data_IF_529164752786
#
_entry.id   IF_529164752786
#
_cell.length_a   1.000
_cell.length_b   1.000
_cell.length_c   1.000
_cell.angle_alpha   90.00
_cell.angle_beta   90.00
_cell.angle_gamma   90.00
#
_symmetry.space_group_name_H-M   'P 1'
#
loop_
_entity.id
_entity.type
_entity.pdbx_description
1 polymer ?
#
# COMPACT_ATOMS: atom_id res chain seq x y z
N UNK A 1 30.29 -31.26 68.10
CA UNK A 1 30.21 -30.14 69.26
C UNK A 1 30.03 -28.72 68.99
N UNK A 2 28.92 -28.16 69.19
CA UNK A 2 29.16 -26.39 69.10
C UNK A 2 29.62 -26.01 70.69
N UNK A 3 30.68 -25.22 70.37
CA UNK A 3 31.25 -24.89 71.85
C UNK A 3 30.92 -23.42 71.43
N UNK A 4 29.90 -22.72 72.60
CA UNK A 4 29.48 -21.39 72.74
C UNK A 4 30.59 -20.90 73.35
N UNK A 5 30.90 -19.65 72.85
CA UNK A 5 31.87 -18.61 73.61
C UNK A 5 31.29 -18.31 74.89
N UNK A 6 32.31 -18.48 76.04
CA UNK A 6 31.66 -17.66 77.32
C UNK A 6 31.48 -16.29 77.27
N UNK A 7 30.50 -16.67 78.18
CA UNK A 7 29.77 -15.06 78.35
C UNK A 7 30.78 -14.14 79.09
N UNK A 8 31.31 -13.00 78.59
CA UNK A 8 32.38 -11.91 79.28
C UNK A 8 31.15 -11.24 80.39
N UNK A 9 32.00 -11.27 81.77
CA UNK A 9 30.87 -10.30 82.64
C UNK A 9 31.40 -9.00 82.74
N UNK A 10 30.17 -7.96 81.33
CA UNK A 10 30.78 -6.79 81.53
C UNK A 10 30.25 -6.32 82.90
N UNK A 11 31.19 -5.35 83.79
CA UNK A 11 30.19 -4.32 85.08
C UNK A 11 29.24 -3.37 84.07
N UNK A 12 28.49 -3.28 84.70
CA UNK A 12 27.20 -2.17 84.16
C UNK A 12 27.02 -0.67 83.80
N UNK A 13 28.48 -0.34 84.38
CA UNK A 13 28.72 1.47 84.07
C UNK A 13 29.24 1.36 82.98
N UNK A 14 29.77 0.92 82.16
CA UNK A 14 30.72 0.77 80.20
C UNK A 14 29.59 0.15 79.94
N UNK A 15 28.44 1.00 79.40
CA UNK A 15 28.04 0.54 77.77
C UNK A 15 28.53 0.84 76.73
N UNK A 16 29.35 -0.32 76.34
CA UNK A 16 29.35 -1.08 75.23
C UNK A 16 29.42 -0.52 73.84
N UNK A 17 30.44 0.68 73.57
CA UNK A 17 30.38 1.28 72.01
C UNK A 17 32.24 1.18 71.65
N UNK A 18 33.35 0.65 73.02
CA UNK A 18 34.80 0.74 72.48
C UNK A 18 34.87 -1.22 72.39
N UNK A 19 35.54 -0.54 71.09
CA UNK A 19 36.93 -1.83 70.78
C UNK A 19 37.83 -1.86 72.31
N UNK A 20 37.80 -3.03 72.94
CA UNK A 20 39.25 -3.15 74.45
C UNK A 20 40.09 -3.71 73.72
N UNK A 21 40.65 -3.50 74.32
CA UNK A 21 42.39 -4.82 74.18
C UNK A 21 42.64 -4.99 75.58
N UNK A 22 42.33 -6.01 76.39
CA UNK A 22 42.57 -6.45 77.26
C UNK A 22 44.29 -6.35 77.36
N UNK A 23 44.81 -6.00 78.72
CA UNK A 23 46.29 -6.26 79.01
C UNK A 23 46.53 -7.65 78.90
N UNK A 24 45.93 -8.18 79.83
CA UNK A 24 45.79 -9.67 80.15
C UNK A 24 44.72 -10.27 79.73
N UNK A 25 44.69 -11.38 79.01
CA UNK A 25 43.47 -12.25 78.75
C UNK A 25 43.85 -14.05 79.36
N UNK A 26 42.69 -14.54 79.65
CA UNK A 26 43.04 -16.24 79.69
C UNK A 26 41.80 -17.12 79.86
N UNK A 27 41.93 -18.53 79.82
CA UNK A 27 40.55 -19.23 79.75
C UNK A 27 40.59 -20.14 80.74
N UNK A 28 39.50 -20.07 81.32
CA UNK A 28 39.22 -20.88 82.37
C UNK A 28 39.14 -22.03 81.96
N UNK A 29 39.08 -23.05 82.35
CA UNK A 29 39.65 -24.11 81.47
C UNK A 29 40.15 -25.71 82.20
N UNK A 30 38.94 -26.45 82.86
CA UNK A 30 39.17 -27.59 83.88
C UNK A 30 40.64 -28.18 83.97
N UNK A 31 41.08 -27.80 84.70
CA UNK A 31 42.81 -27.96 85.50
C UNK A 31 43.35 -27.82 84.51
N UNK A 32 43.45 -26.66 83.46
CA UNK A 32 44.61 -26.17 82.53
C UNK A 32 45.28 -24.67 83.25
N UNK A 33 46.16 -24.58 84.23
CA UNK A 33 46.67 -23.62 84.85
C UNK A 33 47.51 -22.80 83.59
N UNK A 34 48.08 -22.97 82.84
CA UNK A 34 48.71 -22.50 81.57
C UNK A 34 48.57 -21.46 80.45
N UNK A 35 46.93 -21.75 80.75
CA UNK A 35 45.78 -20.90 79.86
C UNK A 35 45.02 -19.71 80.58
N UNK A 36 45.21 -19.79 82.07
CA UNK A 36 44.93 -18.63 82.87
C UNK A 36 45.37 -17.19 82.39
N UNK A 37 46.46 -17.70 81.86
CA UNK A 37 47.23 -15.81 81.15
C UNK A 37 47.77 -16.12 80.23
N UNK A 38 46.95 -15.32 78.79
CA UNK A 38 48.10 -15.80 77.97
C UNK A 38 48.77 -13.89 77.36
N UNK A 39 49.88 -14.33 77.46
CA UNK A 39 50.66 -13.00 77.17
C UNK A 39 51.04 -12.79 75.54
N UNK A 40 50.79 -13.61 74.66
CA UNK A 40 51.07 -14.29 73.51
C UNK A 40 50.25 -13.68 72.15
N UNK A 41 49.09 -13.14 72.50
CA UNK A 41 48.35 -12.81 70.77
C UNK A 41 47.71 -11.44 71.17
N UNK A 42 47.07 -10.24 70.46
CA UNK A 42 46.61 -9.48 70.70
C UNK A 42 45.40 -9.70 70.64
N UNK A 43 44.50 -9.92 71.60
CA UNK A 43 43.02 -10.50 71.73
C UNK A 43 42.46 -9.32 71.74
N UNK A 44 41.25 -9.06 71.21
CA UNK A 44 40.52 -7.99 70.46
C UNK A 44 38.82 -8.53 71.03
N UNK A 45 38.23 -7.93 71.36
CA UNK A 45 36.87 -8.16 71.86
C UNK A 45 36.09 -6.65 71.19
N UNK A 46 34.84 -6.92 70.43
CA UNK A 46 34.34 -6.40 70.03
C UNK A 46 32.86 -6.28 70.12
N UNK A 47 32.06 -4.99 70.35
CA UNK A 47 31.03 -5.08 70.52
C UNK A 47 29.89 -6.07 70.26
N UNK A 48 28.79 -6.67 70.83
CA UNK A 48 27.93 -7.58 69.95
C UNK A 48 26.92 -6.82 68.67
N UNK A 49 26.43 -7.46 67.87
CA UNK A 49 25.90 -6.45 66.74
C UNK A 49 24.18 -6.48 67.01
N UNK A 50 23.73 -4.46 67.44
CA UNK A 50 22.73 -4.50 67.57
C UNK A 50 21.58 -4.33 66.36
N UNK A 51 20.77 -4.83 66.46
CA UNK A 51 19.41 -4.57 65.63
C UNK A 51 18.25 -3.56 66.06
N UNK A 52 17.83 -2.82 64.68
CA UNK A 52 17.03 -2.55 64.97
C UNK A 52 15.69 -3.06 64.22
N UNK A 53 14.33 -2.83 65.33
CA UNK A 53 13.14 -2.74 64.60
C UNK A 53 12.35 -2.10 63.68
N UNK A 54 11.48 -3.19 62.44
CA UNK A 54 11.02 -2.31 61.71
C UNK A 54 10.25 -0.59 61.92
N UNK A 55 9.59 -0.95 62.71
CA UNK A 55 8.39 0.05 62.88
C UNK A 55 7.78 -0.31 64.28
N UNK A 56 7.72 0.98 65.15
CA UNK A 56 6.66 1.04 66.41
C UNK A 56 5.96 -0.03 66.11
N UNK A 57 5.37 -0.17 65.19
CA UNK A 57 3.93 -1.40 65.05
C UNK A 57 4.52 -2.50 64.67
N UNK A 58 5.62 -2.36 64.57
CA UNK A 58 5.90 -4.28 64.71
C UNK A 58 5.80 -5.14 63.35
N UNK A 59 5.32 -4.28 62.30
CA UNK A 59 4.74 -4.94 61.24
C UNK A 59 5.46 -4.04 59.39
N UNK A 60 5.77 -4.45 58.83
CA UNK A 60 6.56 -4.34 57.50
C UNK A 60 6.21 -4.87 56.26
N UNK A 61 5.04 -3.57 55.72
CA UNK A 61 4.10 -3.93 54.31
C UNK A 61 5.07 -4.19 53.14
N UNK A 62 5.22 -5.58 52.62
CA UNK A 62 5.70 -6.03 50.90
C UNK A 62 5.06 -6.26 49.89
N UNK A 63 5.87 -5.79 48.95
CA UNK A 63 5.37 -6.61 47.67
C UNK A 63 6.28 -7.76 47.38
N UNK A 64 5.66 -8.47 46.93
CA UNK A 64 5.82 -9.62 46.05
C UNK A 64 7.20 -9.59 45.26
N UNK A 65 8.58 -10.26 46.51
CA UNK A 65 9.69 -10.19 45.48
C UNK A 65 10.80 -8.90 45.99
N UNK A 66 10.40 -8.06 46.74
CA UNK A 66 10.66 -7.05 47.50
C UNK A 66 11.88 -7.44 48.75
N UNK A 67 13.10 -6.99 48.83
CA UNK A 67 13.83 -7.54 49.35
C UNK A 67 13.56 -6.89 51.36
N UNK A 68 14.26 -7.61 52.29
CA UNK A 68 13.71 -6.99 53.53
C UNK A 68 15.35 -6.81 54.21
N UNK A 69 14.90 -5.38 54.80
CA UNK A 69 16.22 -4.53 55.37
C UNK A 69 16.02 -4.26 56.61
N UNK A 70 16.78 -4.94 57.17
CA UNK A 70 17.22 -5.22 58.53
C UNK A 70 18.48 -4.24 59.39
N UNK A 71 18.03 -3.25 59.99
CA UNK A 71 19.11 -1.95 59.99
C UNK A 71 19.81 -2.05 61.53
N UNK A 72 21.07 -2.38 61.66
CA UNK A 72 21.91 -2.62 62.88
C UNK A 72 23.21 -2.36 63.23
N UNK A 73 23.90 -1.88 63.83
CA UNK A 73 25.03 -1.42 64.27
C UNK A 73 26.11 -2.67 64.35
N UNK A 74 27.37 -2.22 64.31
CA UNK A 74 29.00 -3.62 64.52
C UNK A 74 28.34 -4.89 63.85
N UNK A 75 27.74 -4.80 63.02
CA UNK A 75 27.60 -6.30 61.73
C UNK A 75 29.13 -6.68 61.32
N UNK A 76 30.06 -6.01 60.93
CA UNK A 76 31.02 -6.22 60.88
C UNK A 76 32.09 -5.82 61.44
N UNK A 77 32.86 -6.43 62.14
CA UNK A 77 34.12 -6.34 63.46
C UNK A 77 35.41 -5.97 62.08
N UNK A 78 35.63 -4.82 62.45
CA UNK A 78 37.17 -4.25 61.75
C UNK A 78 38.57 -5.26 62.32
N UNK A 79 38.32 -6.55 61.73
CA UNK A 79 39.95 -7.45 62.15
C UNK A 79 40.80 -7.58 61.60
N UNK A 80 41.78 -6.87 61.79
CA UNK A 80 43.42 -6.65 61.00
C UNK A 80 44.00 -8.21 60.69
N UNK A 81 43.78 -8.66 59.50
CA UNK A 81 43.86 -9.67 59.01
C UNK A 81 42.77 -10.69 58.20
N UNK A 82 42.22 -10.53 57.42
CA UNK A 82 41.82 -11.85 56.98
C UNK A 82 40.24 -11.59 57.29
N UNK A 83 39.65 -11.75 56.04
CA UNK A 83 38.09 -11.75 55.79
C UNK A 83 36.83 -12.96 56.63
N UNK A 84 37.59 -12.91 58.04
CA UNK A 84 36.14 -13.50 59.19
C UNK A 84 34.75 -12.80 59.27
N UNK A 85 34.04 -12.71 58.57
CA UNK A 85 32.77 -12.27 58.36
C UNK A 85 32.31 -13.63 59.68
N UNK A 86 31.18 -12.70 60.40
CA UNK A 86 29.97 -13.68 61.33
C UNK A 86 29.18 -14.33 60.43
N UNK A 87 28.28 -15.28 60.91
CA UNK A 87 27.53 -16.28 60.26
C UNK A 87 26.36 -15.71 60.62
N UNK A 88 25.46 -14.89 59.80
CA UNK A 88 24.14 -14.49 60.11
C UNK A 88 23.34 -15.43 59.41
N UNK A 89 22.44 -15.76 59.86
CA UNK A 89 21.39 -16.80 58.96
C UNK A 89 19.39 -15.90 59.60
N UNK A 90 19.17 -15.45 58.85
CA UNK A 90 17.56 -14.57 59.02
C UNK A 90 16.54 -15.77 58.47
N UNK A 91 15.26 -16.05 59.07
CA UNK A 91 14.25 -16.46 58.67
C UNK A 91 12.81 -16.12 58.76
N UNK A 92 12.39 -16.37 57.84
CA UNK A 92 11.08 -15.72 57.73
C UNK A 92 10.02 -16.55 57.83
N UNK A 93 9.43 -16.86 59.18
CA UNK A 93 8.58 -17.72 59.54
C UNK A 93 9.44 -18.89 59.48
N UNK A 94 9.14 -20.30 58.99
CA UNK A 94 10.12 -21.73 59.05
C UNK A 94 11.08 -21.77 57.42
N UNK A 95 11.12 -20.36 57.09
CA UNK A 95 11.98 -20.46 55.91
C UNK A 95 13.61 -19.99 55.92
N UNK A 96 14.70 -20.40 55.92
CA UNK A 96 15.73 -19.36 55.86
C UNK A 96 15.60 -18.33 54.43
N UNK A 97 16.24 -17.36 54.75
CA UNK A 97 16.72 -16.58 53.16
C UNK A 97 17.70 -16.49 53.08
N UNK A 98 17.81 -15.84 52.00
CA UNK A 98 19.89 -15.83 51.70
C UNK A 98 19.92 -14.15 51.96
N UNK A 99 20.84 -13.84 53.10
CA UNK A 99 21.15 -12.93 54.07
C UNK A 99 22.57 -11.90 52.75
N UNK A 100 22.16 -10.81 52.24
CA UNK A 100 23.71 -10.55 52.52
C UNK A 100 24.08 -9.26 52.98
N UNK A 101 25.63 -9.11 53.81
CA UNK A 101 25.76 -8.04 55.00
C UNK A 101 26.14 -6.92 54.69
N UNK A 102 25.69 -5.92 54.94
CA UNK A 102 26.96 -4.92 55.12
C UNK A 102 27.15 -3.95 56.39
N UNK A 103 27.73 -2.96 56.28
CA UNK A 103 27.95 -2.47 58.01
C UNK A 103 27.23 -1.53 59.04
N UNK A 104 25.93 -1.19 57.89
CA UNK A 104 24.73 -0.78 58.49
C UNK A 104 23.70 -1.64 58.36
N UNK A 105 23.47 -2.62 57.82
CA UNK A 105 21.94 -3.32 57.52
C UNK A 105 22.22 -4.66 57.06
N UNK A 106 21.53 -5.76 57.13
CA UNK A 106 21.18 -7.11 56.53
C UNK A 106 20.05 -6.93 55.33
N UNK A 107 20.57 -7.18 54.00
CA UNK A 107 19.57 -7.63 52.89
C UNK A 107 18.98 -8.97 53.08
N UNK A 108 17.78 -9.20 53.17
CA UNK A 108 17.35 -10.85 52.52
C UNK A 108 16.37 -11.04 51.49
N UNK A 109 16.55 -11.49 50.49
CA UNK A 109 15.94 -11.59 49.40
C UNK A 109 14.53 -12.26 49.88
N UNK A 110 13.27 -11.67 49.68
CA UNK A 110 11.90 -12.04 50.36
C UNK A 110 11.70 -14.14 49.34
N UNK A 111 11.71 -14.74 50.06
CA UNK A 111 11.28 -16.20 49.28
C UNK A 111 9.63 -15.56 49.11
N UNK A 112 9.31 -16.40 48.23
CA UNK A 112 7.96 -16.49 47.09
C UNK A 112 6.83 -16.97 48.28
N UNK A 113 6.76 -16.38 49.34
CA UNK A 113 5.57 -16.40 49.99
C UNK A 113 4.20 -15.18 50.59
N UNK A 114 3.50 -15.78 50.35
CA UNK A 114 2.60 -14.68 50.75
C UNK A 114 1.77 -14.27 51.91
N UNK A 115 1.71 -13.35 52.71
CA UNK A 115 0.91 -13.37 54.03
C UNK A 115 1.47 -12.72 55.07
N UNK A 116 1.34 -13.02 56.50
CA UNK A 116 2.13 -12.45 57.57
C UNK A 116 2.80 -13.62 58.14
N UNK A 117 4.17 -13.08 58.44
CA UNK A 117 5.50 -14.09 58.49
C UNK A 117 6.05 -13.36 59.55
N UNK A 118 6.64 -14.20 60.80
CA UNK A 118 7.00 -13.25 61.63
C UNK A 118 9.07 -13.63 61.63
N UNK A 119 10.02 -12.55 61.75
CA UNK A 119 11.25 -12.54 61.08
C UNK A 119 12.41 -13.21 62.08
N UNK A 120 13.33 -13.62 61.87
CA UNK A 120 14.08 -13.66 63.00
C UNK A 120 15.23 -13.96 62.69
N UNK A 121 16.66 -13.07 62.99
CA UNK A 121 18.04 -12.55 63.32
C UNK A 121 18.45 -13.49 64.08
N UNK A 122 19.38 -14.39 63.31
CA UNK A 122 20.37 -15.64 64.51
C UNK A 122 21.93 -14.86 63.83
N UNK A 123 22.95 -14.70 65.23
CA UNK A 123 24.01 -14.61 64.62
C UNK A 123 24.92 -15.41 65.79
N UNK A 124 25.70 -16.55 65.43
CA UNK A 124 26.44 -16.93 65.87
C UNK A 124 25.30 -18.12 67.32
N UNK A 125 25.45 -17.28 68.58
CA UNK A 125 24.53 -17.38 69.39
C UNK A 125 22.97 -16.81 70.31
N UNK A 126 23.29 -15.91 69.48
CA UNK A 126 22.41 -14.74 69.52
C UNK A 126 21.22 -14.62 68.79
N UNK A 127 19.70 -14.78 69.25
CA UNK A 127 18.88 -14.59 67.99
C UNK A 127 17.93 -12.84 68.05
N UNK A 128 17.51 -12.48 67.82
CA UNK A 128 16.56 -11.10 67.63
C UNK A 128 15.59 -11.14 66.58
N UNK A 129 14.24 -11.11 66.62
CA UNK A 129 12.85 -10.72 66.34
C UNK A 129 12.69 -9.11 66.14
N UNK A 130 12.52 -8.68 64.44
CA UNK A 130 12.67 -7.69 64.38
C UNK A 130 11.26 -7.11 64.62
N UNK A 131 10.66 -7.97 63.76
CA UNK A 131 9.40 -8.30 64.14
C UNK A 131 8.04 -8.95 62.65
N UNK A 132 7.12 -8.48 62.23
CA UNK A 132 6.64 -9.22 61.36
C UNK A 132 6.36 -8.71 60.11
N UNK A 133 6.72 -9.77 58.79
CA UNK A 133 6.10 -8.66 57.95
C UNK A 133 5.33 -9.15 57.00
N UNK A 134 3.90 -8.71 56.57
CA UNK A 134 2.79 -8.67 55.64
C UNK A 134 3.25 -8.61 54.05
N UNK A 135 3.53 -9.77 52.86
CA UNK A 135 2.95 -10.17 52.15
C UNK A 135 1.94 -9.67 50.82
N UNK A 136 2.15 -8.84 50.15
CA UNK A 136 0.28 -8.98 49.54
C UNK A 136 0.22 -9.17 48.37
N UNK A 137 -0.36 -10.57 47.72
CA UNK A 137 -1.02 -10.95 46.52
C UNK A 137 -0.99 -10.65 45.45
N UNK A 138 -0.21 -10.82 44.45
CA UNK A 138 -0.47 -10.05 43.01
C UNK A 138 -1.92 -10.13 42.44
N UNK A 139 -2.40 -9.02 41.67
CA UNK A 139 -4.08 -9.04 41.83
C UNK A 139 -3.36 -8.93 39.53
N UNK A 140 -4.23 -9.79 39.09
CA UNK A 140 -3.68 -9.70 37.88
C UNK A 140 -4.02 -8.90 36.65
N UNK A 141 -5.79 -8.12 37.01
CA UNK A 141 -6.34 -7.13 36.45
C UNK A 141 -7.39 -6.08 37.27
N UNK A 142 -7.62 -5.22 37.22
CA UNK A 142 -8.54 -4.57 38.44
C UNK A 142 -9.70 -5.11 37.62
N UNK A 143 -10.91 -5.66 38.37
CA UNK A 143 -12.34 -5.32 37.59
C UNK A 143 -12.82 -4.13 37.16
N UNK A 144 -12.76 -3.07 37.23
CA UNK A 144 -13.41 -2.33 36.25
C UNK A 144 -12.37 -1.78 34.71
N UNK A 145 -11.32 -2.92 34.20
CA UNK A 145 -10.43 -2.44 33.24
C UNK A 145 -10.88 -3.98 32.39
N UNK A 146 -11.87 -4.85 33.08
CA UNK A 146 -12.69 -5.75 32.26
C UNK A 146 -13.80 -5.55 31.59
N UNK A 147 -14.67 -4.95 32.45
CA UNK A 147 -15.76 -3.93 32.09
C UNK A 147 -15.71 -3.28 31.02
N UNK A 148 -14.96 -2.29 31.32
CA UNK A 148 -14.21 -1.34 30.27
C UNK A 148 -13.97 -2.01 28.70
N UNK A 149 -13.28 -2.77 28.63
CA UNK A 149 -12.96 -3.85 27.02
C UNK A 149 -13.86 -4.18 26.71
N UNK A 150 -14.64 -4.72 27.38
CA UNK A 150 -15.90 -5.32 27.33
C UNK A 150 -16.74 -4.10 26.39
N UNK A 151 -17.13 -3.23 27.21
CA UNK A 151 -18.04 -2.16 26.88
C UNK A 151 -17.89 -1.57 25.61
N UNK A 152 -16.22 -0.85 25.20
CA UNK A 152 -15.54 -0.70 23.95
C UNK A 152 -15.46 -1.63 22.68
N UNK A 153 -15.62 -2.94 23.17
CA UNK A 153 -15.61 -4.05 22.38
C UNK A 153 -16.80 -3.99 21.50
N UNK A 154 -17.56 -4.17 22.55
CA UNK A 154 -19.47 -4.41 22.33
C UNK A 154 -19.95 -2.97 21.19
N UNK A 155 -19.19 -1.95 21.68
CA UNK A 155 -19.66 -0.49 20.85
C UNK A 155 -19.12 -0.91 19.76
N UNK A 156 -18.13 -1.36 19.30
CA UNK A 156 -17.04 -1.42 17.88
C UNK A 156 -18.00 -2.41 16.86
N UNK A 157 -18.37 -3.18 17.47
CA UNK A 157 -19.18 -4.69 16.93
C UNK A 157 -20.68 -3.76 16.39
N UNK A 158 -21.02 -2.83 17.17
CA UNK A 158 -22.31 -2.39 16.82
C UNK A 158 -22.26 -1.09 15.16
N UNK A 159 -21.03 -0.56 15.40
CA UNK A 159 -20.78 0.36 14.44
C UNK A 159 -20.41 -0.40 13.37
N UNK A 160 -19.76 -1.48 13.48
CA UNK A 160 -19.55 -2.16 12.15
C UNK A 160 -20.91 -2.82 11.35
N UNK A 161 -21.19 -3.19 12.54
CA UNK A 161 -22.98 -4.02 11.84
C UNK A 161 -23.62 -2.87 11.31
N UNK A 162 -23.71 -1.27 12.22
CA UNK A 162 -24.77 0.01 11.18
C UNK A 162 -24.04 -0.19 10.19
N UNK A 163 -22.69 0.12 9.84
CA UNK A 163 -22.12 0.26 8.51
C UNK A 163 -22.04 -0.70 7.65
N UNK A 164 -22.79 -1.76 8.05
CA UNK A 164 -22.57 -2.77 6.84
C UNK A 164 -23.96 -2.75 6.20
N UNK A 165 -25.27 -2.63 7.36
CA UNK A 165 -26.68 -2.27 7.19
C UNK A 165 -26.73 -1.26 6.50
N UNK A 166 -25.62 0.10 6.51
CA UNK A 166 -25.96 1.45 5.65
C UNK A 166 -25.59 0.94 4.48
N UNK A 167 -24.25 0.10 4.23
CA UNK A 167 -23.48 0.04 3.33
C UNK A 167 -24.93 -1.22 2.24
N UNK A 168 -25.68 -2.09 3.06
CA UNK A 168 -26.08 -2.65 2.11
C UNK A 168 -27.43 -1.99 1.56
N UNK A 169 -28.11 -1.36 2.49
CA UNK A 169 -29.20 -0.32 2.15
C UNK A 169 -28.94 0.54 1.09
N UNK A 170 -27.63 1.59 0.97
CA UNK A 170 -27.22 2.58 -0.35
C UNK A 170 -27.08 1.47 -1.56
N UNK A 171 -26.09 0.34 -1.24
CA UNK A 171 -25.91 -0.60 -2.61
C UNK A 171 -27.72 -1.19 -3.01
N UNK A 172 -28.30 -1.40 -2.34
CA UNK A 172 -29.82 -1.91 -2.97
C UNK A 172 -30.59 -0.57 -3.58
N UNK A 173 -30.15 0.29 -2.81
CA UNK A 173 -30.66 1.81 -3.47
C UNK A 173 -30.15 2.07 -5.18
N UNK A 174 -28.89 1.91 -4.73
CA UNK A 174 -27.93 2.33 -5.92
C UNK A 174 -28.86 0.81 -7.31
N UNK A 175 -28.67 -0.11 -6.71
CA UNK A 175 -28.72 -1.14 -7.88
C UNK A 175 -30.84 -1.05 -8.17
N UNK A 176 -31.53 -0.60 -7.28
CA UNK A 176 -32.85 -0.12 -7.48
C UNK A 176 -32.74 1.25 -8.92
N UNK A 177 -32.00 2.02 -8.47
CA UNK A 177 -32.05 2.78 -9.42
C UNK A 177 -31.78 2.80 -11.11
N UNK A 178 -30.28 1.94 -10.86
CA UNK A 178 -30.10 1.26 -12.17
C UNK A 178 -30.93 0.50 -12.90
N UNK A 179 -31.46 -0.36 -12.06
CA UNK A 179 -33.33 -0.99 -12.62
C UNK A 179 -34.70 -0.50 -12.82
N UNK A 180 -34.37 0.66 -12.50
CA UNK A 180 -35.49 1.19 -12.48
C UNK A 180 -35.20 2.21 -13.86
N UNK A 181 -33.71 2.99 -14.42
CA UNK A 181 -33.37 3.60 -15.36
C UNK A 181 -33.26 2.22 -16.76
N UNK A 182 -33.35 1.03 -15.98
CA UNK A 182 -33.37 0.02 -17.26
C UNK A 182 -34.74 -0.25 -17.72
N UNK A 183 -35.68 -0.34 -16.47
CA UNK A 183 -37.09 -1.02 -16.75
C UNK A 183 -37.27 0.43 -17.65
N UNK A 184 -37.32 1.37 -17.48
CA UNK A 184 -37.71 2.74 -18.11
C UNK A 184 -37.57 3.06 -19.46
N UNK A 185 -36.14 2.29 -19.68
CA UNK A 185 -35.66 2.12 -21.30
C UNK A 185 -36.26 1.21 -21.67
N UNK A 186 -36.32 -0.34 -21.32
CA UNK A 186 -37.13 -1.30 -21.99
C UNK A 186 -38.97 -0.89 -22.13
N UNK A 187 -39.41 0.09 -20.96
CA UNK A 187 -41.20 0.55 -21.53
C UNK A 187 -40.89 1.91 -22.09
N UNK A 188 -39.72 2.72 -22.89
CA UNK A 188 -39.67 3.78 -23.94
C UNK A 188 -39.40 2.69 -25.24
N UNK A 189 -38.51 1.89 -24.66
CA UNK A 189 -38.22 0.77 -26.13
C UNK A 189 -39.35 0.44 -26.61
N UNK A 190 -40.22 -0.60 -25.56
CA UNK A 190 -41.45 -1.37 -26.17
C UNK A 190 -42.63 -0.27 -26.64
N UNK A 191 -42.33 0.93 -25.82
CA UNK A 191 -43.54 1.83 -26.70
C UNK A 191 -42.98 2.33 -28.10
N UNK A 192 -41.84 2.48 -28.32
CA UNK A 192 -41.24 3.06 -29.37
C UNK A 192 -41.01 1.78 -30.38
N UNK A 193 -40.92 0.58 -30.09
CA UNK A 193 -40.94 -0.25 -30.95
C UNK A 193 -41.85 -1.14 -32.09
N UNK A 194 -42.79 -0.63 -31.46
CA UNK A 194 -43.97 -0.86 -32.94
C UNK A 194 -43.89 0.05 -33.67
N UNK A 195 -43.43 1.81 -33.73
CA UNK A 195 -43.65 2.66 -34.20
C UNK A 195 -41.70 2.88 -34.83
N UNK A 196 -40.99 1.72 -34.56
CA UNK A 196 -40.12 1.73 -35.16
C UNK A 196 -40.23 0.64 -35.97
N UNK A 197 -40.82 -0.28 -35.59
CA UNK A 197 -40.81 -1.29 -36.65
C UNK A 197 -42.29 -0.83 -38.28
N UNK A 198 -42.86 0.13 -37.30
CA UNK A 198 -43.93 0.58 -39.01
C UNK A 198 -42.75 1.59 -40.27
N UNK A 199 -42.19 2.61 -38.60
CA UNK A 199 -41.20 3.60 -39.39
C UNK A 199 -39.74 2.34 -40.17
N UNK A 200 -39.45 1.73 -39.84
CA UNK A 200 -38.75 0.64 -40.44
C UNK A 200 -39.23 -0.21 -41.40
N UNK A 201 -40.26 -0.54 -41.63
CA UNK A 201 -41.00 -1.09 -42.98
C UNK A 201 -41.24 0.01 -43.90
N UNK A 202 -41.27 0.90 -43.74
CA UNK A 202 -41.35 2.10 -44.03
C UNK A 202 -40.15 2.51 -45.10
N UNK A 203 -39.40 2.51 -44.30
CA UNK A 203 -37.81 2.86 -44.60
C UNK A 203 -37.48 2.01 -45.50
N UNK A 204 -37.88 0.63 -45.19
CA UNK A 204 -37.44 -0.33 -45.91
C UNK A 204 -37.57 -0.31 -47.38
N UNK A 205 -39.29 0.06 -47.67
CA UNK A 205 -39.56 0.19 -48.58
C UNK A 205 -39.21 1.32 -49.74
N UNK A 206 -38.45 2.80 -48.90
CA UNK A 206 -38.09 3.80 -49.28
C UNK A 206 -36.68 3.33 -50.03
N UNK A 207 -36.26 2.71 -49.05
CA UNK A 207 -34.44 2.41 -49.46
C UNK A 207 -34.65 1.35 -50.60
N UNK A 208 -35.89 0.43 -50.48
CA UNK A 208 -35.65 -0.76 -51.59
C UNK A 208 -35.71 0.16 -52.75
N UNK A 209 -36.98 1.36 -53.03
CA UNK A 209 -36.59 2.25 -54.39
C UNK A 209 -35.92 2.69 -54.70
N UNK A 210 -35.21 3.47 -53.68
CA UNK A 210 -33.91 4.06 -53.83
C UNK A 210 -32.62 3.28 -54.51
N UNK A 211 -32.82 2.07 -53.92
CA UNK A 211 -31.60 0.94 -54.65
C UNK A 211 -31.98 0.20 -55.52
N UNK A 212 -33.14 -0.09 -56.18
CA UNK A 212 -34.01 0.04 -57.10
C UNK A 212 -33.40 0.86 -58.52
N UNK A 213 -33.95 2.06 -58.27
CA UNK A 213 -32.84 2.98 -58.81
C UNK A 213 -31.35 3.00 -59.21
N UNK A 214 -30.72 2.70 -57.99
CA UNK A 214 -29.36 2.52 -57.68
C UNK A 214 -28.69 1.10 -58.77
N UNK A 215 -30.02 0.29 -59.18
CA UNK A 215 -29.40 -1.06 -59.80
C UNK A 215 -29.50 -0.45 -61.32
N UNK A 216 -29.60 0.75 -61.58
CA UNK A 216 -29.24 1.31 -62.99
C UNK A 216 -27.92 2.13 -63.08
N UNK A 217 -27.25 3.06 -61.90
CA UNK A 217 -26.26 3.89 -61.55
C UNK A 217 -25.50 3.50 -61.09
N UNK A 218 -25.23 2.06 -59.82
CA UNK A 218 -24.26 1.43 -59.19
C UNK A 218 -24.44 2.88 -57.80
N UNK A 219 -23.50 1.71 -56.86
CA UNK A 219 -22.94 3.17 -55.90
C UNK A 219 -21.98 3.19 -56.08
N UNK A 220 -21.51 5.03 -55.71
CA UNK A 220 -20.78 5.70 -56.06
C UNK A 220 -19.14 5.51 -55.43
N UNK A 221 -18.86 4.71 -55.45
CA UNK A 221 -17.29 4.13 -54.90
C UNK A 221 -16.55 5.40 -55.63
N UNK A 222 -15.72 5.87 -54.59
CA UNK A 222 -14.84 6.54 -54.90
C UNK A 222 -13.64 5.72 -55.48
N UNK A 223 -12.85 6.01 -56.41
CA UNK A 223 -11.40 5.15 -56.74
C UNK A 223 -10.42 5.31 -55.99
N UNK A 224 -9.58 4.22 -56.42
CA UNK A 224 -8.93 3.87 -54.61
C UNK A 224 -7.63 4.71 -54.60
N UNK A 225 -7.42 6.06 -55.91
CA UNK A 225 -6.50 7.11 -55.43
C UNK A 225 -7.16 7.70 -54.59
N UNK A 226 -8.47 8.42 -55.06
CA UNK A 226 -8.97 8.99 -54.21
C UNK A 226 -9.21 9.12 -52.87
N UNK A 227 -9.93 7.51 -52.60
CA UNK A 227 -10.12 6.74 -51.47
C UNK A 227 -8.86 6.93 -50.38
N UNK A 228 -7.73 6.60 -51.14
CA UNK A 228 -6.55 6.42 -50.08
C UNK A 228 -6.20 7.83 -49.63
N UNK A 229 -6.23 8.99 -50.48
CA UNK A 229 -5.73 10.25 -50.18
C UNK A 229 -6.73 11.00 -49.04
N UNK A 230 -8.06 10.68 -49.39
CA UNK A 230 -8.48 11.31 -48.44
C UNK A 230 -8.58 10.63 -47.26
N UNK A 231 -8.36 9.28 -47.05
CA UNK A 231 -7.94 8.61 -45.55
C UNK A 231 -6.94 8.79 -44.69
N UNK A 232 -5.73 9.03 -45.89
CA UNK A 232 -3.76 9.06 -45.66
C UNK A 232 -4.04 10.96 -45.09
N UNK A 233 -4.66 11.97 -45.81
CA UNK A 233 -4.62 13.22 -45.76
C UNK A 233 -5.59 13.43 -45.62
N UNK A 234 -6.60 13.67 -44.28
CA UNK A 234 -7.68 14.08 -44.13
C UNK A 234 -7.77 15.28 -44.18
N UNK A 235 -8.70 16.63 -45.15
CA UNK A 235 -9.09 17.95 -45.23
C UNK A 235 -8.54 18.07 -46.37
N UNK A 236 -7.17 17.36 -46.84
CA UNK A 236 -6.35 18.26 -47.77
C UNK A 236 -6.99 17.72 -49.13
N UNK A 237 -7.49 18.21 -50.35
CA UNK A 237 -8.02 18.04 -51.48
C UNK A 237 -7.04 18.10 -52.74
N UNK A 238 -5.92 18.69 -52.50
CA UNK A 238 -4.92 19.06 -53.67
C UNK A 238 -3.72 18.55 -52.83
N UNK A 239 -3.04 17.75 -52.38
CA UNK A 239 -2.03 17.29 -51.83
C UNK A 239 -1.05 17.28 -52.75
N UNK A 240 0.11 17.77 -52.50
CA UNK A 240 1.22 17.44 -53.53
C UNK A 240 1.59 16.09 -54.28
N UNK A 241 1.67 15.11 -53.10
CA UNK A 241 1.25 13.70 -53.77
C UNK A 241 0.93 13.34 -55.33
N UNK A 242 0.03 14.43 -55.01
CA UNK A 242 -1.10 14.25 -56.49
C UNK A 242 -0.29 14.31 -57.39
N UNK A 243 0.82 15.61 -57.46
CA UNK A 243 1.19 16.61 -58.52
C UNK A 243 2.61 15.61 -58.76
N UNK A 244 3.38 16.29 -59.93
CA UNK A 244 4.57 16.30 -60.79
C UNK A 244 5.07 17.11 -59.69
N UNK A 245 6.53 16.79 -59.12
CA UNK A 245 7.69 17.56 -58.29
C UNK A 245 7.46 18.89 -59.44
N UNK A 246 7.27 20.04 -58.63
CA UNK A 246 7.31 21.20 -59.16
C UNK A 246 9.12 21.72 -58.52
N UNK A 247 10.14 21.85 -59.00
CA UNK A 247 11.44 22.42 -59.09
C UNK A 247 11.84 23.58 -59.62
N UNK A 248 12.18 24.48 -59.58
CA UNK A 248 13.09 25.35 -60.56
C UNK A 248 14.07 24.78 -61.25
N UNK A 249 13.52 24.97 -62.75
CA UNK A 249 14.55 23.95 -63.60
C UNK A 249 16.69 23.92 -62.90
N UNK A 250 16.98 24.94 -62.61
CA UNK A 250 18.23 25.33 -62.26
C UNK A 250 18.80 23.98 -61.00
N UNK A 251 17.66 23.85 -60.49
CA UNK A 251 17.75 23.10 -59.36
C UNK A 251 17.50 21.02 -59.27
N UNK A 252 16.46 21.31 -60.31
CA UNK A 252 15.94 20.15 -60.29
C UNK A 252 16.32 18.82 -60.70
N UNK A 253 17.61 18.79 -61.37
CA UNK A 253 18.60 17.79 -61.53
C UNK A 253 19.50 17.29 -60.18
N UNK A 254 19.68 18.40 -59.37
CA UNK A 254 20.64 18.29 -57.86
C UNK A 254 18.94 17.78 -56.87
N UNK A 255 17.89 18.22 -56.76
CA UNK A 255 17.23 17.52 -56.15
C UNK A 255 16.55 16.11 -56.40
N UNK A 256 16.14 15.77 -57.19
CA UNK A 256 16.05 14.60 -58.21
C UNK A 256 17.10 13.59 -57.79
N UNK A 257 18.29 13.97 -57.57
CA UNK A 257 19.12 13.32 -57.25
C UNK A 257 19.19 13.36 -55.59
N UNK A 258 19.11 13.75 -54.99
CA UNK A 258 19.09 13.88 -53.53
C UNK A 258 17.83 13.25 -53.02
N UNK A 259 16.53 12.87 -53.53
CA UNK A 259 15.29 12.42 -53.41
C UNK A 259 15.80 10.86 -53.63
N UNK A 260 16.35 10.21 -54.98
CA UNK A 260 16.51 9.48 -55.49
C UNK A 260 17.49 8.14 -54.24
N UNK A 261 18.50 9.19 -54.08
CA UNK A 261 19.42 8.63 -52.68
C UNK A 261 18.62 8.25 -51.32
N UNK A 262 17.69 9.24 -50.88
CA UNK A 262 16.90 9.25 -49.93
C UNK A 262 15.98 8.55 -49.96
N UNK A 263 15.26 8.31 -51.10
CA UNK A 263 14.54 6.69 -51.61
C UNK A 263 15.39 5.87 -51.39
N UNK A 264 16.60 5.28 -51.67
CA UNK A 264 17.45 4.14 -51.32
C UNK A 264 17.32 4.36 -49.97
N UNK A 265 17.91 5.29 -49.24
CA UNK A 265 18.05 5.07 -47.74
C UNK A 265 16.15 4.57 -46.81
N UNK A 266 15.28 5.06 -47.55
CA UNK A 266 13.92 4.43 -47.09
C UNK A 266 13.56 2.87 -47.78
N UNK A 267 14.85 2.18 -48.30
CA UNK A 267 14.56 0.78 -48.35
C UNK A 267 15.41 0.14 -48.17
N UNK A 268 16.21 0.88 -46.82
CA UNK A 268 16.93 0.22 -45.80
C UNK A 268 16.45 0.16 -44.54
N UNK A 269 15.71 -1.24 -44.59
CA UNK A 269 15.07 -1.22 -43.13
C UNK A 269 15.82 -0.91 -41.86
N UNK A 270 17.49 -0.87 -41.30
CA UNK A 270 17.64 0.06 -40.69
C UNK A 270 18.05 1.11 -40.47
N UNK A 271 18.26 1.76 -41.56
CA UNK A 271 17.64 3.09 -41.58
C UNK A 271 16.69 3.57 -41.27
N UNK A 272 15.58 2.96 -41.79
CA UNK A 272 13.76 3.27 -41.83
C UNK A 272 13.63 3.41 -40.07
N UNK A 273 14.01 2.13 -39.64
CA UNK A 273 13.26 2.23 -37.81
C UNK A 273 13.96 3.27 -37.39
N UNK A 274 15.30 3.04 -37.35
CA UNK A 274 16.01 4.07 -36.61
C UNK A 274 15.59 5.51 -37.32
N UNK A 275 15.50 5.64 -38.20
CA UNK A 275 14.88 7.10 -38.31
C UNK A 275 13.81 7.03 -38.01
N UNK A 276 12.43 6.70 -37.96
CA UNK A 276 11.17 6.69 -37.56
C UNK A 276 10.86 6.96 -35.80
N UNK A 277 12.04 5.77 -35.12
CA UNK A 277 12.36 6.00 -33.54
C UNK A 277 12.98 7.37 -33.23
N UNK A 278 14.14 7.94 -34.07
CA UNK A 278 14.62 8.93 -33.63
C UNK A 278 12.99 10.40 -33.50
N UNK A 279 12.58 10.31 -34.98
CA UNK A 279 11.76 11.64 -35.15
C UNK A 279 10.69 11.69 -33.84
N UNK A 280 10.38 9.88 -33.31
CA UNK A 280 9.41 9.79 -32.10
C UNK A 280 9.97 10.35 -30.95
N UNK A 281 11.40 10.45 -30.63
CA UNK A 281 12.19 10.37 -29.76
C UNK A 281 12.24 11.99 -29.00
N UNK A 282 11.82 12.59 -30.08
CA UNK A 282 11.63 14.32 -29.89
C UNK A 282 10.49 14.54 -29.65
N UNK A 283 10.57 15.70 -28.24
CA UNK A 283 9.44 15.96 -27.49
C UNK A 283 8.84 17.16 -28.33
N UNK A 284 9.16 18.07 -29.33
CA UNK A 284 8.96 18.80 -30.38
C UNK A 284 7.86 18.05 -31.94
N UNK A 285 7.82 16.32 -31.88
CA UNK A 285 7.16 15.91 -32.75
C UNK A 285 6.05 15.78 -32.55
N UNK A 286 4.84 16.77 -32.71
CA UNK A 286 3.42 16.41 -32.73
C UNK A 286 2.98 15.07 -32.97
N UNK A 287 1.46 15.15 -32.63
CA UNK A 287 0.62 13.97 -32.77
C UNK A 287 0.54 14.13 -34.64
N UNK A 288 0.31 15.48 -34.92
CA UNK A 288 0.35 15.59 -36.25
C UNK A 288 1.33 15.64 -37.15
N UNK A 289 2.29 15.62 -36.77
CA UNK A 289 3.45 15.29 -37.43
C UNK A 289 3.87 13.90 -37.88
N UNK A 290 3.46 13.17 -36.57
CA UNK A 290 3.75 11.51 -36.34
C UNK A 290 2.08 11.11 -37.92
N UNK A 291 1.37 11.91 -37.54
CA UNK A 291 0.32 11.61 -39.16
C UNK A 291 0.85 11.47 -39.91
N UNK A 292 1.40 12.77 -40.17
CA UNK A 292 2.01 13.40 -41.88
C UNK A 292 3.05 12.17 -42.56
N UNK A 293 4.33 11.72 -41.25
CA UNK A 293 5.53 11.13 -41.91
C UNK A 293 5.13 9.76 -41.74
N UNK A 294 3.81 9.20 -40.92
CA UNK A 294 3.45 7.80 -41.34
C UNK A 294 2.48 7.67 -42.92
N UNK A 295 1.98 8.42 -43.07
CA UNK A 295 1.02 8.84 -44.11
C UNK A 295 2.33 9.14 -45.39
N UNK A 296 2.87 9.62 -45.51
CA UNK A 296 4.07 9.77 -46.35
C UNK A 296 5.22 8.66 -46.59
N UNK A 297 5.63 7.80 -45.26
CA UNK A 297 6.31 6.97 -45.63
C UNK A 297 5.53 6.10 -46.24
N UNK A 298 4.02 5.75 -45.51
CA UNK A 298 3.47 4.57 -46.85
C UNK A 298 2.86 4.50 -47.56
N UNK A 299 2.76 6.38 -48.08
CA UNK A 299 3.04 6.48 -49.82
C UNK A 299 4.04 6.31 -50.33
N UNK A 300 5.00 5.98 -50.08
CA UNK A 300 6.76 5.74 -50.55
C UNK A 300 6.77 4.34 -50.80
N UNK A 301 6.18 3.61 -49.77
CA UNK A 301 6.09 2.17 -49.99
C UNK A 301 4.83 1.89 -50.40
N UNK A 302 4.07 2.47 -50.70
CA UNK A 302 2.67 1.67 -51.48
C UNK A 302 3.24 0.87 -52.26
N UNK A 303 4.30 0.77 -53.33
CA UNK A 303 4.86 -0.27 -54.27
C UNK A 303 5.35 -1.53 -53.87
N UNK A 304 5.56 -1.61 -52.40
CA UNK A 304 6.40 -2.48 -51.73
C UNK A 304 5.91 -2.72 -50.24
N UNK A 305 4.77 -3.20 -50.12
CA UNK A 305 4.02 -3.80 -49.18
C UNK A 305 4.44 -4.57 -48.03
N UNK A 306 5.18 -5.49 -49.04
CA UNK A 306 5.85 -6.35 -48.14
C UNK A 306 6.78 -5.94 -47.66
N UNK A 307 7.64 -5.54 -48.16
CA UNK A 307 8.50 -4.43 -47.51
C UNK A 307 8.01 -3.81 -46.05
N UNK A 308 7.20 -2.60 -46.38
CA UNK A 308 5.99 -1.88 -45.61
C UNK A 308 5.61 -2.47 -44.18
N UNK A 309 5.56 -4.08 -45.03
CA UNK A 309 4.53 -4.79 -43.79
C UNK A 309 5.88 -5.60 -42.31
N UNK A 310 6.98 -5.91 -43.40
CA UNK A 310 8.33 -5.80 -42.28
C UNK A 310 8.90 -4.84 -41.39
N UNK A 311 8.50 -3.78 -41.65
CA UNK A 311 9.04 -2.90 -41.18
C UNK A 311 7.79 -2.55 -39.84
N UNK A 312 6.61 -2.12 -40.35
CA UNK A 312 5.34 -1.94 -39.70
C UNK A 312 5.00 -3.40 -38.54
N UNK A 313 5.33 -4.42 -38.67
CA UNK A 313 5.97 -5.58 -37.34
C UNK A 313 7.05 -5.18 -36.75
N UNK A 314 7.76 -4.83 -37.04
CA UNK A 314 9.24 -4.46 -36.04
C UNK A 314 8.50 -3.02 -35.40
N UNK A 315 8.08 -2.19 -35.95
CA UNK A 315 7.57 -1.18 -35.21
C UNK A 315 6.56 -0.92 -34.37
N UNK A 316 5.62 -2.25 -34.51
CA UNK A 316 4.05 -2.35 -33.60
C UNK A 316 5.29 -3.91 -32.65
N UNK A 317 5.73 -4.12 -32.52
CA UNK A 317 6.71 -4.78 -31.61
C UNK A 317 7.37 -4.15 -30.99
N UNK A 318 8.17 -3.36 -31.59
CA UNK A 318 8.71 -2.44 -30.15
C UNK A 318 7.90 -1.60 -29.63
N UNK A 319 6.48 -1.15 -30.08
CA UNK A 319 5.97 -0.58 -29.45
C UNK A 319 5.20 -1.04 -28.36
N UNK A 320 4.58 -2.06 -28.52
CA UNK A 320 4.85 -3.38 -27.70
C UNK A 320 5.66 -3.80 -26.19
N UNK A 321 6.41 -3.78 -27.01
CA UNK A 321 7.60 -4.06 -25.64
C UNK A 321 8.21 -2.93 -24.61
N UNK A 322 8.14 -1.87 -25.55
CA UNK A 322 8.01 -0.36 -24.71
C UNK A 322 6.33 -0.04 -23.50
N UNK A 323 5.78 -0.62 -24.09
CA UNK A 323 4.71 -0.03 -23.30
C UNK A 323 4.56 -1.45 -22.32
N UNK A 324 4.98 -2.90 -22.42
CA UNK A 324 4.89 -3.54 -21.32
C UNK A 324 6.04 -3.11 -20.05
N UNK A 325 7.50 -2.74 -20.86
CA UNK A 325 8.88 -2.05 -19.94
C UNK A 325 7.95 -1.05 -19.22
N UNK A 326 7.17 -0.03 -19.70
CA UNK A 326 6.38 0.78 -18.75
C UNK A 326 5.37 1.02 -17.88
N UNK A 327 5.13 -0.78 -17.62
CA UNK A 327 3.82 -1.25 -16.65
C UNK A 327 2.67 -0.56 -17.11
N UNK A 328 2.69 0.15 -18.35
CA UNK A 328 1.31 0.60 -18.68
C UNK A 328 0.49 -0.77 -18.92
N UNK A 329 -0.92 -0.65 -18.80
CA UNK A 329 -1.97 -1.32 -18.49
C UNK A 329 -2.26 -2.14 -19.83
N UNK A 330 -2.45 -3.37 -20.55
CA UNK A 330 -2.02 -3.80 -21.58
C UNK A 330 -3.95 -3.55 -22.37
N UNK A 331 -4.92 -3.36 -21.69
CA UNK A 331 -5.64 -2.85 -22.49
C UNK A 331 -5.79 -1.73 -22.99
N UNK A 332 -5.41 -1.06 -22.99
CA UNK A 332 -4.62 0.66 -23.36
C UNK A 332 -3.75 0.46 -24.39
N UNK A 333 -2.74 -0.67 -24.88
CA UNK A 333 -2.16 -0.27 -26.12
C UNK A 333 -3.16 -0.32 -27.28
N UNK A 334 -2.44 0.52 -28.42
CA UNK A 334 -3.42 0.73 -29.44
C UNK A 334 -5.02 1.41 -29.43
N UNK A 335 -5.47 1.86 -28.65
CA UNK A 335 -6.13 2.26 -28.02
C UNK A 335 -6.64 3.68 -28.38
N UNK A 336 -5.66 4.17 -29.15
CA UNK A 336 -5.15 5.62 -29.61
C UNK A 336 -4.37 5.82 -30.04
N UNK A 337 -4.30 6.15 -31.62
CA UNK A 337 -3.60 6.49 -32.45
C UNK A 337 -2.54 7.37 -32.39
N UNK A 338 -1.61 7.43 -31.24
CA UNK A 338 -0.41 8.12 -30.90
C UNK A 338 1.07 7.95 -31.14
N UNK A 339 1.05 6.85 -32.04
CA UNK A 339 2.30 6.77 -32.62
C UNK A 339 2.52 6.75 -34.21
N UNK A 340 3.47 6.77 -34.67
CA UNK A 340 3.91 6.89 -36.31
C UNK A 340 3.43 5.46 -36.62
N UNK A 341 3.75 4.28 -35.97
CA UNK A 341 3.49 2.70 -36.25
C UNK A 341 1.98 2.51 -35.87
N UNK A 342 1.38 2.75 -35.29
CA UNK A 342 -0.20 2.84 -35.46
C UNK A 342 -0.87 3.83 -36.54
N UNK A 343 -0.22 5.09 -37.11
CA UNK A 343 -1.08 5.46 -38.14
C UNK A 343 -0.39 4.62 -39.01
N UNK A 344 0.83 3.99 -39.40
CA UNK A 344 0.89 3.57 -40.61
C UNK A 344 0.03 2.04 -40.47
N UNK A 345 -0.06 1.57 -39.54
CA UNK A 345 -1.24 0.10 -39.34
C UNK A 345 -2.26 0.96 -40.13
N UNK A 346 -2.86 1.68 -39.41
CA UNK A 346 -4.12 2.59 -40.16
C UNK A 346 -4.23 2.61 -41.56
N UNK A 347 -3.16 3.03 -42.34
CA UNK A 347 -3.00 2.99 -43.72
C UNK A 347 -2.87 1.65 -44.32
N UNK A 348 -1.76 1.27 -43.65
CA UNK A 348 -1.77 -0.51 -44.08
C UNK A 348 -3.16 -1.05 -44.00
N UNK A 349 -4.02 -0.97 -43.45
CA UNK A 349 -5.53 -1.31 -43.33
C UNK A 349 -6.27 -0.51 -44.80
N UNK A 350 -6.11 0.49 -44.72
CA UNK A 350 -6.22 1.57 -45.92
C UNK A 350 -6.17 0.78 -47.10
N UNK A 351 -5.06 0.46 -47.58
CA UNK A 351 -4.48 0.04 -48.61
C UNK A 351 -5.19 -1.56 -48.92
N UNK A 352 -5.00 -1.93 -47.89
CA UNK A 352 -5.32 -3.69 -48.67
C UNK A 352 -6.83 -4.08 -48.12
N UNK A 353 -7.55 -3.28 -46.87
CA UNK A 353 -9.16 -3.95 -47.27
C UNK A 353 -10.22 -2.56 -48.12
N UNK A 354 -9.17 -2.34 -49.53
CA UNK A 354 -10.24 -1.00 -49.93
C UNK A 354 -10.69 -2.28 -50.87
N UNK A 355 -10.44 -3.60 -51.35
CA UNK A 355 -10.90 -4.76 -52.13
C UNK A 355 -12.43 -4.73 -51.38
N UNK A 356 -12.08 -5.18 -50.04
CA UNK A 356 -12.96 -5.78 -49.33
C UNK A 356 -14.32 -4.97 -48.97
N UNK A 357 -14.26 -3.61 -48.67
CA UNK A 357 -14.98 -2.47 -49.19
C UNK A 357 -16.12 -2.27 -50.18
N UNK A 358 -15.24 -2.37 -51.50
CA UNK A 358 -15.89 -2.42 -52.38
C UNK A 358 -17.21 -3.85 -52.48
N UNK A 359 -16.36 -4.76 -51.97
CA UNK A 359 -16.89 -6.02 -52.68
C UNK A 359 -17.97 -6.66 -51.43
N UNK A 360 -18.04 -6.43 -49.96
CA UNK A 360 -18.08 -6.54 -48.85
C UNK A 360 -19.40 -5.63 -48.40
N UNK A 361 -18.25 -4.68 -47.72
CA UNK A 361 -18.96 -3.58 -46.57
C UNK A 361 -19.47 -2.83 -47.29
N UNK A 362 -19.04 -2.01 -48.27
CA UNK A 362 -19.17 -1.00 -48.90
C UNK A 362 -21.05 -0.86 -49.36
N UNK A 363 -21.72 -1.77 -49.73
CA UNK A 363 -22.99 -1.91 -50.10
C UNK A 363 -24.06 -1.88 -48.60
N UNK A 364 -23.62 -1.94 -47.24
CA UNK A 364 -24.41 -2.22 -46.44
C UNK A 364 -24.09 -1.12 -45.54
N UNK A 365 -22.38 -0.45 -45.96
CA UNK A 365 -22.11 0.85 -45.52
C UNK A 365 -23.03 1.86 -46.17
N UNK A 366 -22.78 2.06 -47.16
CA UNK A 366 -23.95 2.50 -48.53
C UNK A 366 -25.63 2.75 -48.38
N UNK A 367 -25.60 1.50 -47.78
CA UNK A 367 -27.34 1.37 -47.73
C UNK A 367 -27.65 2.07 -46.11
N UNK A 368 -27.10 2.04 -45.23
CA UNK A 368 -26.67 2.13 -43.96
C UNK A 368 -27.01 4.22 -44.31
N UNK A 369 -25.99 4.70 -45.07
CA UNK A 369 -25.68 5.98 -44.77
C UNK A 369 -27.30 6.74 -45.57
N UNK A 370 -27.89 6.20 -46.49
CA UNK A 370 -29.13 6.48 -47.17
C UNK A 370 -30.36 6.34 -46.26
N UNK A 371 -30.42 5.10 -45.30
CA UNK A 371 -31.36 5.08 -44.28
C UNK A 371 -31.36 6.03 -43.52
N UNK A 372 -30.07 6.65 -42.83
CA UNK A 372 -29.73 7.91 -42.15
C UNK A 372 -30.20 8.79 -42.80
N UNK A 373 -29.67 9.32 -43.82
CA UNK A 373 -29.94 10.56 -44.77
C UNK A 373 -31.75 10.76 -45.05
N UNK A 374 -32.31 9.76 -45.28
CA UNK A 374 -33.61 9.87 -46.34
C UNK A 374 -34.71 10.33 -44.68
N UNK A 375 -34.25 9.33 -43.38
CA UNK A 375 -34.78 9.34 -41.69
C UNK A 375 -34.57 10.80 -41.77
N UNK A 376 -33.77 11.39 -41.36
CA UNK A 376 -33.60 12.69 -41.35
C UNK A 376 -33.99 13.55 -42.36
N UNK A 377 -34.39 13.55 -43.31
CA UNK A 377 -35.09 14.65 -44.25
C UNK A 377 -36.65 14.26 -44.68
N UNK A 378 -37.35 13.24 -43.51
CA UNK A 378 -38.64 13.15 -43.26
C UNK A 378 -38.89 13.87 -42.19
N UNK A 379 -38.08 14.87 -41.24
CA UNK A 379 -38.75 15.69 -40.58
C UNK A 379 -37.81 17.02 -40.78
N UNK A 380 -38.16 18.61 -39.87
CA UNK A 380 -37.47 19.44 -40.30
C UNK A 380 -36.44 19.61 -39.98
N UNK A 381 -35.38 20.04 -40.81
CA UNK A 381 -33.58 19.99 -40.45
C UNK A 381 -33.74 21.67 -40.41
N UNK A 382 -32.72 22.02 -39.20
CA UNK A 382 -32.56 23.56 -39.70
C UNK A 382 -31.19 23.60 -39.81
N UNK A 383 -30.91 24.72 -41.03
CA UNK A 383 -30.16 25.14 -42.04
C UNK A 383 -28.81 25.86 -41.50
N UNK A 384 -28.90 26.45 -39.70
CA UNK A 384 -28.70 27.22 -39.24
C UNK A 384 -27.54 26.58 -38.55
N UNK A 385 -28.49 25.43 -37.07
CA UNK A 385 -27.65 24.83 -36.17
C UNK A 385 -27.41 23.27 -36.86
N UNK A 386 -27.71 23.27 -38.03
CA UNK A 386 -28.17 21.46 -38.27
C UNK A 386 -28.93 20.21 -37.06
N UNK A 387 -29.32 21.02 -36.59
CA UNK A 387 -30.39 20.58 -35.80
C UNK A 387 -31.49 19.88 -36.87
N UNK A 388 -32.06 18.39 -36.37
CA UNK A 388 -32.62 17.60 -37.00
C UNK A 388 -33.82 16.76 -36.18
N UNK A 389 -35.18 16.73 -36.44
CA UNK A 389 -36.57 16.47 -35.34
C UNK A 389 -35.71 14.91 -34.94
N UNK A 390 -35.12 14.00 -36.12
CA UNK A 390 -35.34 12.74 -35.99
C UNK A 390 -33.43 12.19 -35.91
N UNK A 391 -33.27 13.34 -35.49
CA UNK A 391 -31.48 12.70 -35.16
C UNK A 391 -31.27 11.86 -34.48
N UNK A 392 -30.64 11.15 -34.56
CA UNK A 392 -29.59 10.03 -33.69
C UNK A 392 -29.10 10.63 -32.38
N UNK A 393 -28.27 11.77 -32.44
CA UNK A 393 -27.50 12.51 -31.49
C UNK A 393 -28.84 13.16 -30.77
N UNK A 394 -28.64 13.17 -29.44
CA UNK A 394 -29.11 14.04 -28.56
C UNK A 394 -28.69 15.60 -28.72
N UNK A 395 -27.77 15.88 -28.79
CA UNK A 395 -26.49 17.19 -28.74
C UNK A 395 -27.48 17.74 -30.15
N UNK A 396 -28.13 17.12 -31.37
CA UNK A 396 -28.27 17.71 -32.63
C UNK A 396 -29.90 17.07 -32.76
N UNK A 397 -30.92 17.15 -31.56
CA UNK A 397 -32.04 16.76 -31.95
C UNK A 397 -32.85 18.46 -31.40
N UNK A 398 -33.55 18.42 -32.40
CA UNK A 398 -34.82 19.37 -31.94
C UNK A 398 -35.81 19.47 -31.37
N UNK A 399 -35.59 20.07 -30.08
CA UNK A 399 -36.47 19.67 -28.75
C UNK A 399 -37.92 20.68 -28.78
N UNK A 400 -37.75 21.64 -29.67
CA UNK A 400 -39.02 22.58 -29.87
C UNK A 400 -40.24 21.49 -30.64
N UNK A 401 -41.13 22.04 -30.57
CA UNK A 401 -42.52 21.52 -31.13
C UNK A 401 -42.60 22.60 -32.34
N UNK A 402 -42.24 22.02 -33.65
CA UNK A 402 -42.30 22.14 -34.83
C UNK A 402 -43.27 21.75 -35.65
N UNK A 403 -44.56 22.97 -35.50
CA UNK A 403 -45.87 22.16 -36.93
C UNK A 403 -45.40 22.52 -38.16
N UNK A 404 -45.25 20.88 -39.12
CA UNK A 404 -44.90 20.99 -40.40
C UNK A 404 -45.69 19.78 -40.91
N UNK A 405 -45.85 20.13 -42.18
CA UNK A 405 -46.38 18.65 -43.74
C UNK A 405 -45.54 18.70 -44.66
N UNK A 406 -45.55 17.65 -44.93
CA UNK A 406 -44.75 17.03 -46.50
C UNK A 406 -45.66 17.36 -47.77
N UNK A 407 -45.22 18.20 -48.58
CA UNK A 407 -45.61 18.99 -49.85
C UNK A 407 -46.06 17.92 -50.46
#
# INVERSE_FOLDING_TARGET
MICQAPAVAINSNNLGETTERPEEFGFILDNVQSLLVLNKTNFTYYPDPVFESFNPSGILELKPGSPIILKGKNLIPPVAGGNMKLKYSMYIGEKQCTVTVSDVQLLCESPNLTGRHKVLARVGGMEFSPGMVYITPDSPLSVPAIVSIAAAGGLLIIFIVAVLIAYKRKSRESDLTLKRLQMQMDNLESRVALECKEAFAELQTDIHELTSDLDGAGIPFLDYRTYTMRVLFPGIEDHPVLRDLEVPGYRQERVEKGLKLFAQQINNKVFLLSFIRTLESQRSFSMRDRGNVASLIMTVLQSKLEYATDVLKQLLSDLIDKNLESKNHPKLLLRRTESVAEKMLTNWFTFLLYKFLKECAGEPLFSLFCAIKQQMEKGPIDSITGEARYSLSEDKLIRQQIDYKTL
#
